data_IF_452038292945
#
_entry.id   IF_452038292945
#
_cell.length_a   1.000
_cell.length_b   1.000
_cell.length_c   1.000
_cell.angle_alpha   90.00
_cell.angle_beta   90.00
_cell.angle_gamma   90.00
#
_symmetry.space_group_name_H-M   'P 1'
#
loop_
_entity.id
_entity.type
_entity.pdbx_description
1 polymer ?
#
# COMPACT_ATOMS: atom_id res chain seq x y z
N UNK A 1 6.08 25.05 -24.19
CA UNK A 1 5.43 24.04 -23.04
C UNK A 1 4.48 25.49 -22.32
N UNK A 2 3.05 24.62 -22.70
CA UNK A 2 1.46 25.37 -22.07
C UNK A 2 1.80 23.98 -20.96
N UNK A 3 1.50 24.80 -19.69
CA UNK A 3 1.42 24.12 -18.59
C UNK A 3 0.07 24.41 -17.94
N UNK A 4 -0.87 23.05 -17.97
CA UNK A 4 -2.08 23.05 -17.31
C UNK A 4 -1.99 22.90 -15.89
N UNK A 5 -0.88 23.46 -15.72
CA UNK A 5 -0.89 23.29 -13.73
C UNK A 5 -1.56 24.30 -12.90
N UNK A 6 -2.38 24.45 -13.04
CA UNK A 6 -3.63 25.34 -12.99
C UNK A 6 -4.67 24.94 -11.53
N UNK A 7 -4.46 23.94 -10.95
CA UNK A 7 -5.05 23.18 -9.97
C UNK A 7 -5.18 23.67 -9.07
N UNK A 8 -6.37 23.73 -8.19
CA UNK A 8 -7.22 23.89 -6.94
C UNK A 8 -6.19 23.45 -5.82
N UNK A 9 -5.98 24.43 -4.86
CA UNK A 9 -4.66 24.70 -3.93
C UNK A 9 -5.19 22.74 -2.94
N UNK A 10 -6.65 23.00 -3.14
CA UNK A 10 -6.91 21.85 -2.25
C UNK A 10 -6.47 20.16 -2.87
N UNK A 11 -6.10 20.50 -4.40
CA UNK A 11 -6.16 18.85 -4.88
C UNK A 11 -4.30 18.57 -5.03
N UNK A 12 -3.82 19.41 -4.41
CA UNK A 12 -2.38 19.91 -4.18
C UNK A 12 -1.74 18.96 -2.65
N UNK A 13 -3.06 18.89 -1.98
CA UNK A 13 -2.97 18.01 -0.87
C UNK A 13 -3.09 16.83 -0.44
N UNK A 14 -2.89 15.69 -1.14
CA UNK A 14 -2.88 14.30 -0.83
C UNK A 14 -2.46 13.32 -2.25
N UNK A 15 -2.39 12.38 -2.07
CA UNK A 15 -1.51 11.41 -3.26
C UNK A 15 -2.18 11.57 -5.14
N UNK A 16 -1.58 11.67 -5.70
CA UNK A 16 -1.52 12.42 -6.66
C UNK A 16 -2.99 11.46 -7.42
N UNK A 17 -2.79 9.83 -6.80
CA UNK A 17 -3.63 8.71 -7.54
C UNK A 17 -5.17 8.95 -6.94
N UNK A 18 -5.48 9.93 -6.13
CA UNK A 18 -6.73 10.62 -5.91
C UNK A 18 -7.35 11.82 -6.25
N UNK A 19 -6.61 11.95 -7.17
CA UNK A 19 -6.78 13.11 -7.72
C UNK A 19 -7.95 13.12 -8.87
N UNK A 20 -9.39 13.70 -8.66
CA UNK A 20 -10.16 13.78 -9.78
C UNK A 20 -9.81 13.30 -11.21
N UNK A 21 -9.14 14.40 -11.80
CA UNK A 21 -8.08 14.03 -13.07
C UNK A 21 -7.30 13.18 -13.01
N UNK A 22 -7.05 12.82 -12.09
CA UNK A 22 -5.61 11.20 -12.48
C UNK A 22 -6.77 9.82 -12.22
N UNK A 23 -7.96 10.07 -11.56
CA UNK A 23 -9.32 8.71 -12.11
C UNK A 23 -9.61 8.90 -12.83
N UNK A 24 -9.28 8.40 -14.19
CA UNK A 24 -10.54 8.31 -15.18
C UNK A 24 -10.96 6.67 -15.02
N UNK A 25 -11.03 6.55 -13.98
CA UNK A 25 -11.71 5.18 -14.11
C UNK A 25 -11.15 3.97 -14.90
N UNK A 26 -9.54 4.13 -15.13
CA UNK A 26 -9.62 3.19 -15.70
C UNK A 26 -8.67 1.53 -15.53
N UNK A 27 -9.34 0.93 -15.98
CA UNK A 27 -9.26 -0.33 -15.27
C UNK A 27 -7.80 -0.80 -15.02
N UNK A 28 -7.59 -0.65 -13.88
CA UNK A 28 -5.96 -1.32 -13.57
C UNK A 28 -5.82 -2.82 -13.10
N UNK A 29 -4.91 -3.34 -13.76
CA UNK A 29 -4.64 -4.67 -13.40
C UNK A 29 -3.95 -5.02 -11.51
N UNK A 30 -3.62 -6.17 -11.35
CA UNK A 30 -3.65 -6.35 -10.03
C UNK A 30 -2.42 -5.84 -9.42
N UNK A 31 -1.20 -6.00 -10.77
CA UNK A 31 0.17 -5.46 -10.31
C UNK A 31 0.20 -3.93 -10.23
N UNK A 32 -0.54 -3.29 -11.28
CA UNK A 32 -0.89 -1.35 -11.26
C UNK A 32 -1.97 -1.35 -9.74
N UNK A 33 -2.68 -2.13 -9.05
CA UNK A 33 -2.71 -2.07 -8.10
C UNK A 33 -2.13 -2.14 -6.95
N UNK A 34 -1.11 -2.80 -6.48
CA UNK A 34 -0.02 -3.12 -5.29
C UNK A 34 0.44 -2.08 -5.84
N UNK A 35 1.69 -1.75 -6.80
CA UNK A 35 1.87 -0.48 -6.66
C UNK A 35 1.67 0.81 -6.56
N UNK A 36 0.48 0.51 -6.77
CA UNK A 36 -0.19 2.46 -6.45
C UNK A 36 -0.53 1.92 -4.55
N UNK A 37 -0.84 1.10 -4.36
CA UNK A 37 -1.11 0.55 -3.06
C UNK A 37 0.30 0.91 -2.23
N UNK A 38 1.57 0.64 -2.65
CA UNK A 38 2.57 1.20 -2.17
C UNK A 38 3.49 2.16 -2.22
N UNK A 39 3.26 2.42 -3.48
CA UNK A 39 3.28 4.31 -3.73
C UNK A 39 2.67 5.39 -2.93
N UNK A 40 1.41 5.16 -2.58
CA UNK A 40 0.67 5.84 -2.09
C UNK A 40 1.08 5.50 -0.34
N UNK A 41 1.30 4.50 0.11
CA UNK A 41 1.92 4.55 1.13
C UNK A 41 3.35 5.04 1.41
N UNK A 42 4.09 5.78 0.68
CA UNK A 42 5.50 5.78 0.42
C UNK A 42 5.63 7.03 0.50
N UNK A 43 4.47 8.21 -0.17
CA UNK A 43 4.40 9.43 -0.07
C UNK A 43 3.15 9.74 1.20
N UNK A 44 2.51 8.96 1.98
CA UNK A 44 1.66 9.37 3.41
C UNK A 44 3.02 8.81 4.50
N UNK A 45 3.80 10.62 4.92
CA UNK A 45 4.85 9.95 5.90
C UNK A 45 3.30 9.94 7.46
N UNK A 46 2.10 9.57 7.15
CA UNK A 46 1.72 9.02 8.04
C UNK A 46 1.25 7.61 8.42
N UNK A 47 2.42 6.47 7.35
CA UNK A 47 2.62 5.17 7.98
C UNK A 47 4.12 5.42 8.49
N UNK A 48 5.40 6.42 8.25
CA UNK A 48 6.20 6.76 9.30
C UNK A 48 6.52 7.85 10.11
N UNK A 49 5.05 8.18 10.06
CA UNK A 49 5.18 8.92 11.98
C UNK A 49 5.19 8.01 13.58
N UNK A 50 4.82 6.85 13.08
CA UNK A 50 4.67 5.67 14.25
C UNK A 50 5.60 4.49 13.82
N UNK A 51 7.00 4.88 13.83
CA UNK A 51 8.12 3.84 13.77
C UNK A 51 7.56 2.52 14.46
N UNK A 52 6.67 2.56 15.68
CA UNK A 52 5.99 1.36 16.50
C UNK A 52 4.92 0.70 15.26
N UNK A 53 4.13 1.48 14.79
CA UNK A 53 2.75 0.51 14.35
C UNK A 53 3.59 -0.33 13.36
N UNK A 54 4.13 0.38 12.22
CA UNK A 54 5.70 -0.09 11.27
C UNK A 54 6.05 -1.31 11.38
N UNK A 55 6.64 -1.56 12.87
CA UNK A 55 7.14 -2.45 13.67
C UNK A 55 6.06 -3.90 14.11
N UNK A 56 4.92 -3.14 14.72
CA UNK A 56 3.95 -3.84 15.05
C UNK A 56 3.28 -4.73 13.93
N UNK A 57 3.21 -4.06 12.91
CA UNK A 57 2.63 -5.11 11.37
C UNK A 57 3.84 -5.64 10.63
N UNK A 58 4.93 -5.58 10.90
CA UNK A 58 6.09 -6.56 10.34
C UNK A 58 5.89 -7.49 11.45
N UNK A 59 6.35 -7.45 13.01
CA UNK A 59 6.53 -8.64 13.33
C UNK A 59 4.84 -9.56 13.28
N UNK A 60 4.15 -8.85 13.18
CA UNK A 60 2.48 -10.24 13.26
C UNK A 60 3.23 -10.58 11.75
N UNK A 61 3.26 -10.08 10.82
CA UNK A 61 3.32 -10.74 9.57
C UNK A 61 4.41 -11.76 9.86
N UNK A 62 5.41 -11.84 10.27
CA UNK A 62 6.51 -12.90 10.56
C UNK A 62 6.08 -13.74 11.58
N UNK A 63 5.11 -13.40 12.54
CA UNK A 63 4.46 -14.09 13.16
C UNK A 63 3.80 -15.28 12.36
N UNK A 64 3.03 -14.85 11.74
CA UNK A 64 1.58 -15.14 10.71
C UNK A 64 2.51 -16.35 9.92
N UNK A 65 3.26 -15.83 9.21
CA UNK A 65 4.42 -16.87 8.41
C UNK A 65 5.15 -18.40 9.22
N UNK A 66 5.84 -17.80 10.50
CA UNK A 66 5.85 -18.85 10.87
C UNK A 66 5.28 -19.67 11.58
N UNK A 67 3.91 -18.85 12.38
CA UNK A 67 2.72 -20.07 12.65
C UNK A 67 2.43 -20.71 11.86
N UNK A 68 2.01 -20.49 10.48
CA UNK A 68 1.63 -20.76 9.12
C UNK A 68 2.13 -22.19 8.57
N UNK A 69 3.87 -21.61 8.61
CA UNK A 69 4.75 -22.97 8.00
C UNK A 69 5.25 -24.08 9.06
N UNK A 70 5.32 -23.68 10.50
CA UNK A 70 5.22 -24.85 11.54
C UNK A 70 3.51 -25.55 11.07
N UNK A 71 2.57 -25.02 11.60
CA UNK A 71 1.57 -25.68 11.64
C UNK A 71 1.21 -26.73 10.03
N UNK A 72 1.74 -25.94 9.02
CA UNK A 72 1.71 -26.57 7.67
C UNK A 72 2.44 -28.04 7.81
N UNK A 73 4.11 -27.81 8.47
CA UNK A 73 4.88 -28.83 8.36
C UNK A 73 4.42 -29.92 8.59
N UNK A 74 4.16 -29.61 10.62
CA UNK A 74 3.50 -31.00 11.46
C UNK A 74 2.05 -31.67 10.65
N UNK A 75 1.26 -30.67 10.05
CA UNK A 75 0.28 -31.20 9.50
C UNK A 75 -0.05 -32.07 7.92
N UNK A 76 0.89 -31.45 7.42
CA UNK A 76 1.12 -32.00 6.24
C UNK A 76 1.23 -33.58 5.90
N UNK A 77 1.76 -33.98 6.93
CA UNK A 77 2.46 -35.35 7.03
C UNK A 77 1.37 -36.31 7.79
N UNK A 78 0.42 -35.83 7.95
CA UNK A 78 -0.69 -36.48 9.05
C UNK A 78 -2.15 -37.05 8.06
N UNK A 79 -2.02 -36.98 6.70
CA UNK A 79 -2.40 -37.89 5.65
C UNK A 79 -2.18 -39.66 5.61
#
# INVERSE_FOLDING_TARGET
MKTDFDFPKKDLIGPVVFRPDFNNFETINVNQAWSLFFSAGQDDKGLGEEAELGRFFTNFLIAVGVTGTLWAAIFSNLG
#
